data_IF_670074538197
#
_entry.id   IF_670074538197
#
_cell.length_a   1.000
_cell.length_b   1.000
_cell.length_c   1.000
_cell.angle_alpha   90.00
_cell.angle_beta   90.00
_cell.angle_gamma   90.00
#
_symmetry.space_group_name_H-M   'P 1'
#
loop_
_entity.id
_entity.type
_entity.pdbx_description
1 polymer ?
#
# COMPACT_ATOMS: atom_id res chain seq x y z
N UNK A 1 0.92 30.09 2.79
CA UNK A 1 1.13 29.09 1.72
C UNK A 1 -0.21 28.41 1.03
N UNK A 2 -0.32 28.66 0.12
CA UNK A 2 -1.89 28.62 -0.71
C UNK A 2 -1.83 27.24 -0.95
N UNK A 3 -2.72 26.20 -0.21
CA UNK A 3 -3.22 25.01 -0.15
C UNK A 3 -3.77 24.70 -1.74
N UNK A 4 -2.61 23.66 -2.45
CA UNK A 4 -3.32 23.46 -3.62
C UNK A 4 -4.69 22.64 -3.35
N UNK A 5 -5.38 23.21 -4.40
CA UNK A 5 -6.96 22.71 -4.42
C UNK A 5 -7.14 21.12 -5.09
N UNK A 6 -6.10 19.99 -4.28
CA UNK A 6 -6.47 18.75 -4.54
C UNK A 6 -7.28 17.81 -3.80
N UNK A 7 -8.22 17.37 -3.90
CA UNK A 7 -8.79 16.35 -2.90
C UNK A 7 -8.51 15.02 -3.23
N UNK A 8 -7.59 14.30 -2.34
CA UNK A 8 -7.98 12.95 -2.12
C UNK A 8 -9.16 12.24 -1.34
N UNK A 9 -9.59 10.93 -2.24
CA UNK A 9 -10.89 9.95 -2.17
C UNK A 9 -10.36 9.15 -2.27
N UNK A 10 -11.48 8.10 -1.18
CA UNK A 10 -11.47 6.93 -1.37
C UNK A 10 -12.08 6.49 -2.57
N UNK A 11 -12.20 5.20 -3.39
CA UNK A 11 -12.63 4.77 -4.33
C UNK A 11 -13.80 4.56 -4.12
N UNK A 12 -15.30 4.44 -4.51
CA UNK A 12 -16.98 4.46 -4.42
C UNK A 12 -17.47 3.56 -4.95
N UNK A 13 -16.62 3.04 -6.18
CA UNK A 13 -17.75 1.98 -6.96
C UNK A 13 -17.39 2.32 -8.10
N UNK A 14 -17.81 1.27 -8.86
CA UNK A 14 -18.30 1.02 -10.66
C UNK A 14 -18.22 2.62 -11.21
N UNK A 15 -18.50 4.06 -10.53
CA UNK A 15 -19.05 5.01 -11.34
C UNK A 15 -17.32 5.37 -11.27
N UNK A 16 -16.48 5.22 -10.91
CA UNK A 16 -15.16 6.17 -11.18
C UNK A 16 -14.02 4.88 -11.94
N UNK A 17 -14.99 3.99 -12.57
CA UNK A 17 -13.97 2.95 -13.79
C UNK A 17 -14.10 3.23 -14.46
N UNK A 18 -14.77 3.56 -15.29
CA UNK A 18 -14.59 4.53 -16.89
C UNK A 18 -12.95 5.69 -16.56
N UNK A 19 -13.77 6.52 -15.57
CA UNK A 19 -12.58 7.36 -15.60
C UNK A 19 -11.13 6.81 -15.26
N UNK A 20 -10.51 5.99 -13.99
CA UNK A 20 -9.93 5.05 -13.58
C UNK A 20 -9.01 4.66 -14.81
N UNK A 21 -10.15 3.78 -15.76
CA UNK A 21 -9.57 3.18 -16.60
C UNK A 21 -9.16 4.51 -17.69
N UNK A 22 -9.39 5.50 -18.20
CA UNK A 22 -8.63 6.25 -18.81
C UNK A 22 -7.54 6.79 -18.97
N UNK A 23 -7.68 7.41 -17.55
CA UNK A 23 -6.19 7.64 -17.02
C UNK A 23 -5.03 6.39 -16.96
N UNK A 24 -5.54 4.92 -16.38
CA UNK A 24 -4.62 4.30 -16.78
C UNK A 24 -3.67 3.62 -18.37
N UNK A 25 -5.18 4.00 -19.15
CA UNK A 25 -4.66 3.55 -20.27
C UNK A 25 -3.79 4.26 -21.17
N UNK A 26 -4.06 5.68 -20.45
CA UNK A 26 -3.00 7.15 -21.35
C UNK A 26 -1.81 6.96 -20.78
N UNK A 27 -1.20 6.04 -19.67
CA UNK A 27 -0.33 6.44 -18.69
C UNK A 27 1.11 4.95 -18.37
N UNK A 28 0.30 4.05 -18.44
CA UNK A 28 0.52 2.51 -18.38
C UNK A 28 0.96 1.62 -19.42
N UNK A 29 1.80 1.38 -19.97
CA UNK A 29 2.31 0.40 -20.98
C UNK A 29 1.63 -0.47 -21.26
N UNK A 30 0.89 -1.61 -20.19
CA UNK A 30 0.64 -2.53 -20.36
C UNK A 30 -1.14 -2.36 -21.08
N UNK A 31 -2.28 -2.66 -21.92
CA UNK A 31 -3.35 -2.70 -22.02
C UNK A 31 -4.42 -4.21 -21.03
N UNK A 32 -5.21 -3.08 -20.23
CA UNK A 32 -6.01 -3.45 -18.89
C UNK A 32 -7.46 -3.48 -19.67
N UNK A 33 -7.65 -4.89 -19.19
CA UNK A 33 -9.43 -5.12 -19.74
C UNK A 33 -10.31 -4.56 -18.40
N UNK A 34 -11.78 -4.27 -18.29
CA UNK A 34 -11.87 -3.92 -16.97
C UNK A 34 -12.29 -5.02 -15.91
N UNK A 35 -11.82 -6.46 -16.70
CA UNK A 35 -12.03 -7.16 -15.56
C UNK A 35 -11.07 -7.15 -14.50
N UNK A 36 -9.59 -7.05 -15.33
CA UNK A 36 -8.99 -6.57 -14.76
C UNK A 36 -8.82 -5.23 -12.92
N UNK A 37 -9.33 -4.37 -13.42
CA UNK A 37 -10.21 -3.55 -12.73
C UNK A 37 -10.77 -3.75 -11.60
N UNK A 38 -11.76 -4.65 -12.03
CA UNK A 38 -13.01 -5.58 -11.08
C UNK A 38 -12.47 -6.23 -10.25
N UNK A 39 -11.13 -7.48 -10.74
CA UNK A 39 -10.65 -8.44 -10.13
C UNK A 39 -10.07 -7.75 -8.63
N UNK A 40 -9.45 -6.53 -9.19
CA UNK A 40 -8.69 -5.53 -7.63
C UNK A 40 -9.64 -4.67 -6.76
N UNK A 41 -10.87 -4.18 -7.82
CA UNK A 41 -11.32 -3.05 -7.03
C UNK A 41 -12.99 -3.46 -6.12
N UNK A 42 -13.31 -4.98 -6.49
CA UNK A 42 -14.04 -5.86 -6.09
C UNK A 42 -14.09 -6.96 -5.15
N UNK A 43 -13.34 -6.11 -3.72
CA UNK A 43 -13.03 -6.88 -2.68
C UNK A 43 -13.72 -5.78 -1.24
N UNK A 44 -15.13 -6.04 -2.05
CA UNK A 44 -16.10 -5.97 -1.13
C UNK A 44 -16.63 -7.39 -0.35
N UNK A 45 -16.52 -7.42 0.87
CA UNK A 45 -16.52 -8.58 1.56
C UNK A 45 -15.59 -9.89 1.18
N UNK A 46 -14.74 -10.40 2.11
CA UNK A 46 -14.43 -11.32 2.36
C UNK A 46 -13.99 -11.77 3.87
N UNK A 47 -14.39 -11.08 4.90
CA UNK A 47 -14.84 -11.26 6.40
C UNK A 47 -16.00 -11.11 6.84
N UNK A 48 -16.68 -11.92 6.97
CA UNK A 48 -18.48 -12.16 7.78
C UNK A 48 -18.49 -11.54 8.96
N UNK A 49 -17.08 -11.63 9.48
CA UNK A 49 -17.05 -11.46 11.10
C UNK A 49 -16.30 -9.60 11.14
N UNK A 50 -16.28 -8.69 10.15
CA UNK A 50 -15.55 -7.96 10.32
C UNK A 50 -17.06 -6.77 10.52
N UNK A 51 -17.73 -6.35 11.47
CA UNK A 51 -18.70 -5.37 11.60
C UNK A 51 -18.62 -4.02 10.88
N UNK A 52 -17.44 -3.55 10.84
CA UNK A 52 -16.64 -2.18 10.36
C UNK A 52 -16.79 -2.58 8.91
N UNK A 53 -17.95 -1.18 8.28
CA UNK A 53 -17.54 -0.95 6.57
C UNK A 53 -15.81 -0.55 6.64
N UNK A 54 -15.15 -1.70 5.93
CA UNK A 54 -13.64 -1.46 5.65
C UNK A 54 -13.44 -0.19 4.47
N UNK A 55 -12.69 0.77 4.86
CA UNK A 55 -12.38 1.54 3.56
C UNK A 55 -11.68 0.95 2.43
N UNK A 56 -11.87 1.19 1.12
CA UNK A 56 -11.04 0.62 0.43
C UNK A 56 -9.71 1.52 -0.10
N UNK A 57 -8.96 0.30 -0.39
CA UNK A 57 -7.21 0.74 -0.13
C UNK A 57 -7.03 1.31 -1.03
N UNK A 58 -8.20 1.62 -2.19
CA UNK A 58 -8.10 2.39 -3.98
C UNK A 58 -8.32 3.77 -3.43
N UNK A 59 -7.24 5.10 -4.13
CA UNK A 59 -7.51 6.22 -3.86
C UNK A 59 -7.69 6.76 -5.00
N UNK A 60 -8.18 7.77 -5.00
CA UNK A 60 -8.24 8.84 -6.20
C UNK A 60 -7.99 9.99 -6.10
N UNK A 61 -7.54 10.72 -6.95
CA UNK A 61 -7.49 12.49 -6.69
C UNK A 61 -7.96 13.10 -7.55
N UNK A 62 -8.58 14.03 -7.03
CA UNK A 62 -9.25 14.83 -8.17
C UNK A 62 -8.98 16.05 -7.51
N UNK A 63 -9.18 17.32 -9.06
CA UNK A 63 -8.28 18.71 -8.42
C UNK A 63 -10.14 19.25 -8.48
N UNK A 64 -10.27 20.14 -7.30
CA UNK A 64 -11.22 21.00 -6.84
C UNK A 64 -11.18 22.68 -7.00
N UNK A 65 -11.02 23.53 -7.91
CA UNK A 65 -11.19 24.91 -7.98
C UNK A 65 -11.71 25.41 -6.64
N UNK A 66 -10.90 25.78 -4.90
CA UNK A 66 -12.24 26.67 -4.17
C UNK A 66 -12.31 28.04 -5.34
N UNK A 67 -13.50 28.14 -5.52
CA UNK A 67 -14.52 29.77 -5.66
C UNK A 67 -13.68 30.75 -4.75
N UNK A 68 -13.59 31.99 -4.96
CA UNK A 68 -12.94 33.25 -4.29
C UNK A 68 -14.56 33.55 -3.88
N UNK A 69 -14.53 34.08 -2.72
CA UNK A 69 -16.02 34.31 -1.91
C UNK A 69 -16.65 35.42 -2.69
N UNK A 70 -17.65 35.01 -3.41
CA UNK A 70 -18.78 36.33 -4.04
C UNK A 70 -18.74 37.21 -3.02
N UNK A 71 -18.95 38.69 -3.48
CA UNK A 71 -19.40 39.55 -2.45
C UNK A 71 -20.67 39.78 -1.96
N UNK A 72 -21.67 38.06 -2.21
CA UNK A 72 -23.04 38.25 -1.63
C UNK A 72 -23.24 37.01 -0.90
N UNK A 73 -21.97 36.06 -1.02
CA UNK A 73 -21.87 35.09 0.11
C UNK A 73 -20.92 34.65 0.75
N UNK A 74 -20.96 34.98 2.45
CA UNK A 74 -19.91 34.91 3.27
C UNK A 74 -19.14 33.12 3.04
N UNK A 75 -19.86 32.49 2.54
CA UNK A 75 -18.66 31.16 2.35
C UNK A 75 -18.01 31.16 1.10
N UNK A 76 -16.73 29.52 1.04
CA UNK A 76 -16.48 29.20 0.04
C UNK A 76 -17.25 28.69 -0.55
N UNK A 77 -17.65 28.48 -2.00
CA UNK A 77 -18.39 27.34 -2.53
C UNK A 77 -17.70 26.72 -3.69
N UNK A 78 -17.26 25.33 -3.77
CA UNK A 78 -16.89 25.13 -5.02
C UNK A 78 -17.57 25.02 -6.03
N UNK A 79 -16.82 25.19 -7.12
CA UNK A 79 -17.56 25.09 -8.47
C UNK A 79 -18.36 23.55 -8.05
N UNK A 80 -19.52 23.33 -8.82
CA UNK A 80 -20.01 22.42 -8.62
C UNK A 80 -20.13 21.50 -9.87
N UNK A 81 -18.97 21.13 -10.26
CA UNK A 81 -18.42 20.35 -11.14
C UNK A 81 -18.74 19.13 -10.27
N UNK A 82 -19.47 17.64 -10.68
CA UNK A 82 -20.20 17.35 -9.62
C UNK A 82 -18.98 16.42 -9.61
N UNK A 83 -18.46 16.34 -7.89
CA UNK A 83 -17.12 15.26 -7.92
C UNK A 83 -17.25 13.88 -8.42
N UNK A 84 -18.23 13.38 -9.27
CA UNK A 84 -17.96 12.35 -9.92
C UNK A 84 -17.57 12.26 -11.49
N UNK A 85 -17.92 13.62 -12.04
CA UNK A 85 -17.82 14.24 -13.57
C UNK A 85 -16.49 14.57 -13.80
N UNK A 86 -15.27 14.77 -12.56
CA UNK A 86 -13.94 15.59 -13.18
C UNK A 86 -13.35 14.51 -13.06
N UNK A 87 -12.49 14.11 -14.39
CA UNK A 87 -11.40 12.97 -14.74
C UNK A 87 -10.50 13.28 -13.38
N UNK A 88 -10.25 12.20 -12.84
CA UNK A 88 -9.23 11.88 -11.83
C UNK A 88 -7.69 12.43 -12.56
N UNK A 89 -6.96 13.11 -11.50
CA UNK A 89 -5.68 13.93 -12.12
C UNK A 89 -4.46 12.59 -11.50
N UNK A 90 -5.37 11.89 -10.75
CA UNK A 90 -4.35 10.56 -10.56
C UNK A 90 -5.18 9.19 -9.18
N UNK A 91 -4.58 8.15 -9.32
CA UNK A 91 -5.16 7.05 -9.35
C UNK A 91 -3.94 6.13 -8.40
N UNK A 92 -3.90 5.01 -7.58
CA UNK A 92 -4.04 4.09 -6.44
C UNK A 92 -4.55 2.88 -6.97
N UNK A 93 -4.69 1.70 -7.37
CA UNK A 93 -5.31 0.55 -7.31
C UNK A 93 -4.56 -0.70 -6.01
N UNK A 94 -5.26 -0.61 -5.56
CA UNK A 94 -4.43 -2.24 -4.20
C UNK A 94 -5.49 -3.16 -3.94
N UNK A 95 -5.08 -4.14 -3.77
CA UNK A 95 -5.76 -5.10 -2.92
C UNK A 95 -4.96 -5.91 -1.92
N UNK A 96 -5.88 -6.39 -1.03
CA UNK A 96 -5.06 -7.35 0.14
C UNK A 96 -5.41 -8.61 -0.11
N UNK A 97 -4.63 -9.42 0.35
CA UNK A 97 -5.11 -10.89 0.33
C UNK A 97 -4.61 -11.49 0.68
N UNK A 98 -5.02 -12.90 1.56
CA UNK A 98 -3.54 -14.03 2.50
C UNK A 98 -3.34 -14.75 1.53
N UNK A 99 -1.66 -14.32 1.78
CA UNK A 99 -0.89 -15.20 0.71
C UNK A 99 -0.50 -16.76 1.18
N UNK A 100 -0.96 -18.09 0.55
CA UNK A 100 -0.25 -18.74 0.70
C UNK A 100 -1.47 -19.47 2.51
N UNK A 101 -2.07 -18.70 3.21
CA UNK A 101 -2.74 -18.73 4.36
C UNK A 101 -1.66 -18.70 5.20
N UNK A 102 -0.66 -18.07 4.99
CA UNK A 102 0.20 -17.55 6.06
C UNK A 102 0.89 -16.06 6.58
N UNK A 103 0.83 -15.18 5.36
CA UNK A 103 0.95 -14.31 5.88
C UNK A 103 -0.20 -12.88 4.97
N UNK A 104 -1.17 -11.91 5.59
CA UNK A 104 -1.62 -10.73 5.27
C UNK A 104 -1.00 -9.79 4.45
N UNK A 105 -1.20 -10.09 3.21
CA UNK A 105 0.26 -9.20 2.12
C UNK A 105 -0.76 -8.42 1.19
N UNK A 106 -0.15 -6.63 1.24
CA UNK A 106 -0.78 -5.70 0.20
C UNK A 106 -0.44 -5.81 -1.18
N UNK A 107 -0.92 -5.57 -2.52
CA UNK A 107 -0.48 -5.51 -3.65
C UNK A 107 -0.89 -4.26 -4.12
N UNK A 108 0.35 -3.04 -4.53
CA UNK A 108 -0.03 -2.23 -5.28
C UNK A 108 -0.15 -2.73 -6.90
N UNK A 109 -1.39 -2.49 -7.44
CA UNK A 109 -1.20 -3.19 -8.72
C UNK A 109 -1.10 -2.11 -9.78
N UNK A 110 -1.90 -0.72 -9.58
CA UNK A 110 -1.81 0.39 -10.86
C UNK A 110 -1.53 1.81 -9.89
N UNK A 111 -0.37 2.59 -10.68
CA UNK A 111 -0.35 3.90 -10.28
C UNK A 111 -0.34 4.63 -11.48
N UNK A 112 -0.94 5.64 -11.33
CA UNK A 112 -1.32 6.45 -12.46
C UNK A 112 -1.14 7.61 -11.58
N UNK A 113 -0.64 9.03 -12.52
CA UNK A 113 -0.62 10.65 -12.06
C UNK A 113 -0.65 11.34 -13.73
N UNK A 114 -1.57 11.90 -14.05
CA UNK A 114 -1.24 12.89 -14.94
C UNK A 114 -0.13 13.73 -15.26
N UNK A 115 0.19 13.54 -16.11
CA UNK A 115 1.70 14.25 -16.70
C UNK A 115 1.77 15.70 -16.10
N UNK A 116 0.79 16.63 -16.44
CA UNK A 116 0.65 17.64 -16.13
C UNK A 116 0.81 18.14 -14.51
N UNK A 117 0.17 16.66 -13.61
CA UNK A 117 0.25 17.15 -12.27
C UNK A 117 1.36 16.47 -11.58
N UNK A 118 1.88 16.06 -12.17
CA UNK A 118 3.48 15.26 -11.78
C UNK A 118 4.70 15.99 -10.90
N UNK A 119 5.45 15.49 -10.22
CA UNK A 119 6.41 15.85 -9.21
C UNK A 119 5.88 17.21 -8.24
N UNK A 120 4.70 16.98 -8.22
CA UNK A 120 4.06 17.54 -7.01
C UNK A 120 3.51 16.79 -5.69
N UNK A 121 4.34 15.89 -5.49
CA UNK A 121 4.19 14.92 -4.21
C UNK A 121 3.08 14.09 -4.14
N UNK A 122 1.57 14.11 -5.44
CA UNK A 122 0.66 13.31 -5.66
C UNK A 122 0.55 11.82 -5.45
N UNK A 123 1.67 11.37 -6.38
CA UNK A 123 2.14 9.78 -6.30
C UNK A 123 2.48 9.24 -4.69
N UNK A 124 3.46 10.11 -3.80
CA UNK A 124 3.61 10.17 -2.82
C UNK A 124 2.68 9.87 -1.98
N UNK A 125 1.71 10.65 -1.65
CA UNK A 125 0.96 10.80 -1.19
C UNK A 125 -0.43 10.04 -1.03
N UNK A 126 -0.29 9.17 -2.56
CA UNK A 126 -1.27 8.58 -3.08
C UNK A 126 -0.63 6.91 -2.53
N UNK A 127 0.45 6.71 -2.47
CA UNK A 127 1.28 5.36 -2.14
C UNK A 127 1.44 5.30 -0.03
N UNK A 128 1.41 6.69 0.05
CA UNK A 128 1.35 6.68 1.96
C UNK A 128 -0.23 6.91 2.32
N UNK A 129 -1.14 6.62 1.67
CA UNK A 129 -2.54 6.49 1.86
C UNK A 129 -2.95 5.46 2.10
N UNK A 130 -2.36 4.63 1.24
CA UNK A 130 -2.97 3.03 1.00
C UNK A 130 -1.58 2.55 1.74
N UNK A 131 -0.47 2.43 1.98
CA UNK A 131 0.10 2.22 3.03
C UNK A 131 -0.17 2.13 4.58
N UNK A 132 -0.96 3.40 4.94
CA UNK A 132 -1.34 3.45 5.89
C UNK A 132 -2.83 2.81 6.43
N UNK A 133 -3.82 2.57 5.13
CA UNK A 133 -5.25 1.73 5.27
C UNK A 133 -4.54 0.43 5.10
N UNK A 134 -3.61 0.10 4.49
CA UNK A 134 -3.49 -1.77 4.86
C UNK A 134 -2.49 -1.65 6.12
N UNK A 135 -1.80 -0.91 6.87
CA UNK A 135 -1.40 -1.33 8.13
C UNK A 135 -2.30 -1.45 8.85
N UNK A 136 -3.38 -0.39 8.89
CA UNK A 136 -4.92 -0.43 9.53
C UNK A 136 -5.20 -1.94 9.79
N UNK A 137 -5.43 -2.42 8.15
CA UNK A 137 -6.17 -3.69 8.10
C UNK A 137 -5.26 -4.68 8.23
N UNK A 138 -3.86 -4.48 9.06
CA UNK A 138 -3.11 -5.63 9.33
C UNK A 138 -2.09 -6.30 8.55
N UNK A 139 -1.98 -5.32 7.15
CA UNK A 139 -0.99 -5.75 6.79
C UNK A 139 0.85 -5.63 6.89
N UNK A 140 1.32 -7.38 6.64
CA UNK A 140 2.27 -7.45 7.00
C UNK A 140 3.56 -6.76 6.48
N UNK A 141 3.05 -7.26 4.71
CA UNK A 141 4.39 -6.49 3.78
C UNK A 141 3.08 -6.04 2.63
N UNK A 142 3.85 -5.15 1.67
CA UNK A 142 3.19 -4.58 0.69
C UNK A 142 4.38 -4.90 -0.45
N UNK A 143 3.66 -5.60 -1.60
CA UNK A 143 4.51 -5.81 -2.74
C UNK A 143 4.20 -5.16 -4.24
N UNK A 144 5.11 -4.90 -4.90
CA UNK A 144 4.46 -4.26 -6.43
C UNK A 144 5.98 -4.97 -7.05
N UNK A 145 4.91 -4.51 -8.54
CA UNK A 145 5.86 -5.07 -9.67
C UNK A 145 6.35 -3.47 -10.53
N UNK A 146 7.31 -3.52 -10.75
CA UNK A 146 7.48 -2.24 -11.83
C UNK A 146 8.72 -2.12 -13.05
N UNK A 147 8.62 -1.98 -14.61
CA UNK A 147 9.41 -1.86 -15.13
C UNK A 147 11.13 -1.30 -14.40
N UNK A 148 11.83 -2.59 -15.01
CA UNK A 148 13.43 -2.50 -14.92
C UNK A 148 14.12 -0.94 -15.30
N UNK A 149 13.65 -0.15 -15.95
CA UNK A 149 13.80 1.09 -16.55
C UNK A 149 12.93 2.47 -15.65
N UNK A 150 12.25 1.68 -15.11
CA UNK A 150 11.15 2.84 -14.23
C UNK A 150 12.39 3.77 -13.17
N UNK A 151 13.07 4.33 -13.67
CA UNK A 151 13.81 4.95 -12.79
C UNK A 151 12.69 5.79 -12.00
N UNK A 152 12.10 6.70 -12.46
CA UNK A 152 11.25 7.35 -11.39
C UNK A 152 9.98 6.76 -10.67
N UNK A 153 9.79 5.51 -11.12
CA UNK A 153 8.89 4.89 -10.00
C UNK A 153 9.80 3.94 -9.14
N UNK A 154 10.91 3.35 -9.50
CA UNK A 154 12.26 2.84 -8.61
C UNK A 154 12.22 4.22 -7.43
N UNK A 155 12.53 5.53 -7.50
CA UNK A 155 12.87 6.24 -6.94
C UNK A 155 11.96 6.27 -5.55
N UNK A 156 10.90 6.76 -6.41
CA UNK A 156 9.78 6.90 -5.77
C UNK A 156 9.62 5.79 -4.29
N UNK A 157 9.65 4.87 -4.77
CA UNK A 157 9.34 3.53 -4.17
C UNK A 157 9.97 3.28 -3.05
N UNK A 158 11.51 3.60 -3.24
CA UNK A 158 12.59 3.36 -2.48
C UNK A 158 12.47 4.36 -1.45
N UNK A 159 12.36 5.98 -1.93
CA UNK A 159 12.14 6.96 -1.28
C UNK A 159 11.18 7.23 -0.17
N UNK A 160 10.12 6.01 -0.14
CA UNK A 160 9.03 5.55 0.94
C UNK A 160 9.44 3.76 1.53
N UNK A 161 10.77 3.60 1.44
CA UNK A 161 11.40 2.37 2.16
C UNK A 161 11.10 1.06 1.27
N UNK A 162 10.05 0.94 -0.02
CA UNK A 162 10.23 -0.21 -0.62
C UNK A 162 12.14 -0.66 -0.87
N UNK A 163 12.10 -1.58 -0.67
CA UNK A 163 13.47 -2.54 -1.26
C UNK A 163 13.23 -3.44 -2.37
N UNK A 164 13.88 -3.83 -3.20
CA UNK A 164 14.15 -4.84 -4.58
C UNK A 164 14.00 -5.66 -4.00
N UNK A 165 13.03 -7.00 -4.01
CA UNK A 165 13.42 -8.38 -3.70
C UNK A 165 14.33 -8.90 -4.71
N UNK A 166 13.92 -9.24 -6.13
CA UNK A 166 14.44 -9.82 -7.21
C UNK A 166 13.94 -8.80 -8.92
N UNK A 167 14.54 -9.50 -9.43
CA UNK A 167 14.47 -8.95 -10.47
C UNK A 167 13.63 -10.24 -11.57
N UNK A 168 12.46 -9.95 -12.32
CA UNK A 168 11.55 -11.17 -13.00
C UNK A 168 12.28 -10.35 -14.24
N UNK A 169 12.53 -11.22 -14.85
CA UNK A 169 13.04 -11.61 -16.57
C UNK A 169 11.98 -11.55 -17.14
N UNK A 170 11.69 -10.95 -18.75
CA UNK A 170 10.87 -10.67 -19.52
C UNK A 170 8.72 -11.14 -18.82
N UNK A 171 8.75 -10.04 -17.60
CA UNK A 171 8.01 -10.36 -17.22
C UNK A 171 6.61 -9.45 -17.61
N UNK A 172 7.05 -8.49 -18.26
CA UNK A 172 6.05 -7.62 -18.95
C UNK A 172 6.14 -8.25 -20.44
N UNK A 173 4.53 -8.19 -20.84
CA UNK A 173 4.21 -7.94 -22.23
C UNK A 173 5.43 -7.94 -23.37
N UNK A 174 5.76 -6.28 -23.13
CA UNK A 174 6.62 -6.05 -24.08
C UNK A 174 8.28 -6.66 -23.74
N UNK A 175 8.33 -7.99 -23.17
CA UNK A 175 9.41 -8.38 -23.36
C UNK A 175 10.19 -7.63 -22.07
N UNK A 176 10.27 -6.67 -21.50
CA UNK A 176 11.01 -5.86 -20.30
C UNK A 176 10.85 -6.43 -19.30
N UNK A 177 12.19 -6.61 -18.18
CA UNK A 177 12.25 -7.27 -17.44
C UNK A 177 11.08 -6.35 -15.91
N UNK A 178 11.02 -6.77 -14.91
CA UNK A 178 10.94 -6.27 -14.07
C UNK A 178 11.64 -6.51 -12.69
N UNK A 179 11.73 -5.13 -11.55
CA UNK A 179 11.40 -5.88 -10.47
C UNK A 179 10.38 -5.91 -9.51
N UNK A 180 10.87 -6.72 -8.69
CA UNK A 180 9.74 -6.68 -7.72
C UNK A 180 10.41 -6.29 -6.59
N UNK A 181 9.36 -5.09 -5.63
CA UNK A 181 9.82 -4.33 -4.83
C UNK A 181 8.57 -4.75 -3.12
N UNK A 182 9.51 -4.52 -2.45
CA UNK A 182 8.87 -5.18 -0.82
C UNK A 182 8.86 -3.85 -0.09
N UNK A 183 8.10 -3.64 0.91
CA UNK A 183 7.73 -3.08 2.24
C UNK A 183 7.56 -3.86 3.55
N UNK A 184 8.52 -4.75 4.38
CA UNK A 184 7.84 -4.97 5.35
C UNK A 184 7.43 -4.18 6.59
N UNK A 185 5.92 -4.00 7.03
CA UNK A 185 5.14 -3.76 7.87
C UNK A 185 5.57 -3.67 9.09
N UNK A 186 6.00 -3.33 10.18
CA UNK A 186 6.22 -3.94 11.94
C UNK A 186 5.01 -4.20 11.74
N UNK A 187 5.11 -5.33 12.91
CA UNK A 187 3.68 -5.76 13.62
C UNK A 187 3.07 -4.66 14.55
N UNK A 188 1.75 -4.48 14.30
CA UNK A 188 1.32 -3.11 15.78
C UNK A 188 1.45 -3.83 16.57
N UNK A 189 2.79 -3.52 17.28
CA UNK A 189 3.25 -3.66 18.94
C UNK A 189 2.75 -2.92 20.30
N UNK A 190 2.37 -2.92 20.94
CA UNK A 190 1.45 -2.46 21.80
C UNK A 190 2.62 -0.93 22.12
N UNK A 191 1.81 -0.19 22.74
CA UNK A 191 2.38 1.21 23.08
C UNK A 191 2.72 0.67 24.65
N UNK A 192 4.10 0.32 24.72
CA UNK A 192 4.67 0.06 25.84
C UNK A 192 4.76 1.28 26.48
N UNK A 193 4.11 1.56 27.20
CA UNK A 193 3.98 2.91 28.19
C UNK A 193 5.42 3.13 28.43
N UNK A 194 6.45 3.91 28.21
CA UNK A 194 7.31 4.46 28.83
C UNK A 194 7.47 5.89 29.32
N UNK A 195 6.62 5.68 30.69
CA UNK A 195 6.44 7.01 31.67
C UNK A 195 7.90 6.04 32.57
N UNK A 196 9.13 6.80 32.44
CA UNK A 196 9.57 7.52 33.77
C UNK A 196 10.26 8.20 33.36
N UNK A 197 10.40 9.31 34.42
CA UNK A 197 10.85 10.07 34.42
C UNK A 197 12.66 10.26 35.27
N UNK A 198 13.27 11.32 34.52
CA UNK A 198 14.76 11.44 35.26
C UNK A 198 14.45 12.30 36.50
N UNK A 199 15.99 11.85 36.98
CA UNK A 199 16.41 12.13 38.50
C UNK A 199 16.42 11.55 39.64
N UNK A 200 17.74 11.00 40.47
CA UNK A 200 18.80 11.70 40.82
C UNK A 200 19.56 10.78 41.65
N UNK A 201 20.78 11.01 42.03
CA UNK A 201 21.83 10.73 42.47
C UNK A 201 21.90 10.12 43.96
N UNK A 202 23.13 9.37 44.12
CA UNK A 202 23.14 8.96 45.82
C UNK A 202 23.93 8.02 46.07
N UNK A 203 25.60 7.52 46.73
CA UNK A 203 26.07 6.72 47.25
C UNK A 203 25.60 5.95 48.18
N UNK A 204 25.80 4.82 48.97
CA UNK A 204 26.15 4.74 50.20
C UNK A 204 25.45 3.16 50.50
N UNK A 205 26.53 2.57 51.07
CA UNK A 205 27.06 0.99 51.46
C UNK A 205 26.04 0.77 52.50
N UNK A 206 25.79 -0.29 52.33
CA UNK A 206 26.00 -1.95 53.36
C UNK A 206 24.91 -3.12 53.41
N UNK A 207 24.92 -4.24 54.05
CA UNK A 207 24.76 -5.59 53.36
C UNK A 207 23.27 -6.36 54.93
N UNK A 208 22.98 -6.81 54.11
CA UNK A 208 22.03 -8.30 54.80
C UNK A 208 21.14 -8.89 54.02
N UNK A 209 20.85 -9.96 54.20
CA UNK A 209 20.22 -11.39 53.33
C UNK A 209 18.74 -11.42 53.27
N UNK A 210 17.84 -11.66 52.87
CA UNK A 210 17.17 -12.79 52.90
C UNK A 210 16.24 -12.69 51.48
N UNK A 211 15.79 -14.39 50.76
CA UNK A 211 14.32 -14.68 50.53
C UNK A 211 14.18 -14.95 49.18
N UNK A 212 14.10 -16.07 48.12
CA UNK A 212 13.67 -16.19 46.88
C UNK A 212 12.09 -16.14 46.72
N UNK A 213 11.44 -16.69 45.44
CA UNK A 213 12.20 -17.24 44.18
C UNK A 213 11.06 -16.49 43.09
N UNK A 214 11.49 -17.45 42.12
CA UNK A 214 10.93 -17.23 40.82
C UNK A 214 11.59 -16.52 39.32
N UNK A 215 11.36 -17.07 38.53
CA UNK A 215 11.17 -16.31 36.81
C UNK A 215 12.28 -16.90 35.99
N UNK A 216 12.04 -17.22 34.95
CA UNK A 216 12.79 -17.93 34.04
C UNK A 216 14.19 -17.58 33.46
N UNK A 217 15.06 -18.56 33.20
CA UNK A 217 16.47 -17.86 32.41
C UNK A 217 15.95 -17.88 30.65
N UNK A 218 16.08 -16.52 30.14
CA UNK A 218 15.73 -16.52 29.02
C UNK A 218 17.39 -16.36 28.29
N UNK A 219 16.86 -17.05 27.81
CA UNK A 219 18.73 -17.43 26.93
C UNK A 219 18.58 -16.43 25.84
N UNK A 220 19.69 -15.58 25.38
CA UNK A 220 19.42 -15.12 24.10
C UNK A 220 19.20 -16.15 22.75
N UNK A 221 17.96 -15.92 21.91
CA UNK A 221 17.74 -17.14 20.69
C UNK A 221 18.89 -16.02 20.08
N UNK A 222 19.74 -17.22 19.55
CA UNK A 222 20.62 -16.56 18.03
C UNK A 222 19.70 -16.76 16.95
N UNK A 223 19.67 -15.94 16.39
CA UNK A 223 19.12 -15.91 15.13
C UNK A 223 19.80 -17.23 13.96
N UNK A 224 19.83 -17.89 13.26
CA UNK A 224 20.95 -18.81 12.48
C UNK A 224 20.62 -17.92 11.31
N UNK A 225 22.20 -17.91 10.62
CA UNK A 225 21.90 -17.51 9.21
C UNK A 225 21.27 -18.77 8.01
N UNK A 226 20.54 -17.62 7.07
CA UNK A 226 19.57 -18.46 6.19
C UNK A 226 20.22 -19.21 5.46
N UNK A 227 19.70 -20.13 5.54
CA UNK A 227 20.37 -21.35 4.08
C UNK A 227 19.48 -21.29 3.03
N UNK A 228 20.10 -20.66 2.60
CA UNK A 228 19.03 -21.29 0.69
C UNK A 228 18.35 -22.25 0.73
N UNK A 229 17.30 -21.96 0.31
CA UNK A 229 16.72 -23.35 -0.50
C UNK A 229 16.27 -23.04 -1.73
N UNK A 230 17.32 -24.04 -2.46
CA UNK A 230 16.88 -23.88 -3.86
C UNK A 230 15.53 -24.31 -4.06
N UNK A 231 15.02 -23.40 -5.09
CA UNK A 231 13.19 -23.45 -5.18
C UNK A 231 13.21 -24.27 -6.82
N UNK A 232 12.98 -25.18 -7.76
CA UNK A 232 12.37 -25.58 -8.85
C UNK A 232 11.89 -24.52 -9.56
N UNK A 233 11.80 -24.24 -10.77
CA UNK A 233 11.09 -23.49 -11.16
C UNK A 233 9.79 -24.15 -11.48
N UNK A 234 8.48 -23.32 -11.57
CA UNK A 234 7.18 -24.15 -11.51
C UNK A 234 6.88 -24.60 -13.28
N UNK A 235 6.74 -25.98 -12.80
CA UNK A 235 6.17 -26.87 -14.60
C UNK A 235 4.75 -26.68 -13.97
N UNK A 236 4.50 -25.97 -15.22
CA UNK A 236 3.23 -25.79 -15.92
C UNK A 236 2.47 -27.48 -15.86
N UNK A 237 2.37 -28.09 -15.25
CA UNK A 237 1.64 -28.63 -15.37
C UNK A 237 0.28 -29.44 -14.64
N UNK A 238 -0.98 -28.52 -15.21
CA UNK A 238 -2.25 -29.27 -15.04
C UNK A 238 -3.22 -28.65 -16.88
N UNK A 239 -2.85 -29.13 -17.45
CA UNK A 239 -4.00 -29.39 -18.51
C UNK A 239 -3.78 -30.49 -19.21
N UNK A 240 -4.55 -31.95 -19.04
CA UNK A 240 -4.79 -32.92 -19.14
C UNK A 240 -6.75 -32.95 -19.63
N UNK A 241 -6.57 -32.46 -20.92
CA UNK A 241 -7.88 -32.49 -21.28
C UNK A 241 -8.92 -33.96 -20.93
N UNK A 242 -9.42 -34.55 -20.08
CA UNK A 242 -10.49 -35.12 -19.98
C UNK A 242 -11.55 -35.38 -21.40
N UNK A 243 -11.61 -35.39 -22.22
CA UNK A 243 -12.27 -35.54 -22.96
C UNK A 243 -12.42 -37.02 -23.41
N UNK A 244 -13.91 -37.55 -23.13
CA UNK A 244 -14.75 -38.45 -23.52
C UNK A 244 -14.66 -39.74 -22.57
N UNK A 245 -16.11 -39.91 -22.29
CA UNK A 245 -17.20 -40.71 -23.07
C UNK A 245 -18.76 -40.63 -22.50
#
# INVERSE_FOLDING_TARGET
>A
MSSSPIMYRQYTGESDLPHIMALVQNELSEPYVIYTFRYFLHQCYSSPLSLRSRPHLSFLVRFCPILPPSRHHAQPQAYPSDPATSDPIGVIVCKQSIHRNKSNRGYIAMLSVDKNWRKRGIASALVRNSIDAMKEDGVEEIVLETEYDNHPALSLYESLGFIREKRLYRFYLNGKDAFRLVLSLPPLGDSDDTDDTSSDSGSGTSVSLTTKPSGASVVPIRCPPYRAINVIPYSDDEDDYVSGR
#
